data_IF_515354481474
#
_entry.id   IF_515354481474
#
_cell.length_a   1.000
_cell.length_b   1.000
_cell.length_c   1.000
_cell.angle_alpha   90.00
_cell.angle_beta   90.00
_cell.angle_gamma   90.00
#
_symmetry.space_group_name_H-M   'P 1'
#
loop_
_entity.id
_entity.type
_entity.pdbx_description
1 polymer ?
#
# COMPACT_ATOMS: atom_id res chain seq x y z
N UNK A 1 0.41 0.63 -26.46
CA UNK A 1 0.85 0.51 -25.13
C UNK A 1 1.15 -0.63 -24.78
N UNK A 2 1.87 -0.82 -23.33
CA UNK A 2 2.01 -2.38 -23.45
C UNK A 2 0.78 -2.87 -22.40
N UNK A 3 -0.27 -3.74 -22.27
CA UNK A 3 -0.98 -3.96 -21.12
C UNK A 3 -2.48 -3.24 -21.26
N UNK A 4 -2.51 -2.42 -22.45
CA UNK A 4 -3.47 -1.89 -22.85
C UNK A 4 -3.80 -0.62 -23.29
N UNK A 5 -2.17 0.25 -22.16
CA UNK A 5 -1.91 2.04 -21.77
C UNK A 5 -1.79 2.45 -22.81
N UNK A 6 -2.70 3.69 -23.31
CA UNK A 6 -1.85 4.31 -24.13
C UNK A 6 -1.36 5.38 -23.88
N UNK A 7 -0.28 6.21 -25.40
CA UNK A 7 0.98 6.57 -24.97
C UNK A 7 0.37 8.56 -24.42
N UNK A 8 1.35 8.56 -23.15
CA UNK A 8 1.12 9.65 -22.17
C UNK A 8 0.53 9.75 -21.09
N UNK A 9 -0.21 8.53 -21.03
CA UNK A 9 -1.20 8.09 -19.76
C UNK A 9 0.36 7.45 -18.71
N UNK A 10 -0.39 8.21 -17.59
CA UNK A 10 0.72 7.52 -16.15
C UNK A 10 0.45 6.41 -15.68
N UNK A 11 1.01 5.38 -15.01
CA UNK A 11 0.20 4.31 -14.86
C UNK A 11 -1.22 3.85 -14.17
N UNK A 12 -1.27 5.19 -12.97
CA UNK A 12 -2.43 5.16 -12.24
C UNK A 12 -3.87 5.76 -13.80
N UNK A 13 -3.43 6.58 -14.18
CA UNK A 13 -4.54 6.90 -15.42
C UNK A 13 -4.91 5.54 -16.06
N UNK A 14 -3.83 4.30 -16.39
CA UNK A 14 -4.14 3.75 -17.22
C UNK A 14 -4.65 2.09 -16.52
N UNK A 15 -4.54 2.13 -15.46
CA UNK A 15 -5.38 1.48 -14.53
C UNK A 15 -6.79 1.74 -14.15
N UNK A 16 -7.07 3.07 -14.13
CA UNK A 16 -8.21 3.51 -13.66
C UNK A 16 -9.12 3.31 -15.11
N UNK A 17 -8.67 3.05 -16.12
CA UNK A 17 -9.15 3.34 -17.51
C UNK A 17 -9.51 1.81 -17.87
N UNK A 18 -8.63 1.20 -17.96
CA UNK A 18 -8.70 -0.35 -17.71
C UNK A 18 -9.56 -1.31 -17.10
N UNK A 19 -9.58 -0.94 -15.98
CA UNK A 19 -9.68 -1.75 -14.73
C UNK A 19 -11.19 -1.00 -13.89
N UNK A 20 -11.60 -0.18 -14.28
CA UNK A 20 -12.66 1.32 -13.77
C UNK A 20 -12.70 0.85 -12.12
N UNK A 21 -11.52 0.65 -11.08
CA UNK A 21 -11.96 -0.21 -10.18
C UNK A 21 -12.90 0.95 -9.06
N UNK A 22 -13.74 0.14 -8.36
CA UNK A 22 -14.38 1.11 -7.13
C UNK A 22 -13.61 1.07 -5.91
N UNK A 23 -12.12 0.15 -5.19
CA UNK A 23 -11.29 0.77 -4.52
C UNK A 23 -9.65 0.31 -5.03
N UNK A 24 -8.73 1.11 -4.58
CA UNK A 24 -7.51 0.93 -4.80
C UNK A 24 -6.81 0.80 -3.56
N UNK A 25 -6.06 -0.35 -3.63
CA UNK A 25 -5.29 -0.57 -2.40
C UNK A 25 -3.50 0.33 -2.99
N UNK A 26 -2.68 1.07 -1.87
CA UNK A 26 -1.44 1.87 -2.45
C UNK A 26 -0.87 1.11 -1.29
N UNK A 27 -0.14 0.62 -1.54
CA UNK A 27 1.51 0.24 -0.79
C UNK A 27 2.50 0.05 -1.18
N UNK A 28 3.12 0.96 -0.60
CA UNK A 28 4.91 1.85 -1.36
C UNK A 28 5.76 1.03 -0.52
N UNK A 29 7.10 1.01 -0.96
CA UNK A 29 8.42 0.23 -0.58
C UNK A 29 9.11 1.12 0.23
N UNK A 30 10.45 0.56 0.00
CA UNK A 30 11.70 1.46 0.91
C UNK A 30 12.01 2.40 -0.71
N UNK A 31 12.44 1.93 -1.54
CA UNK A 31 12.61 2.44 -2.88
C UNK A 31 11.46 3.74 -3.08
N UNK A 32 10.51 4.46 -2.56
CA UNK A 32 9.77 5.69 -2.83
C UNK A 32 9.81 6.42 -1.14
N UNK A 33 10.57 7.52 -2.15
CA UNK A 33 11.32 8.42 -0.88
C UNK A 33 10.06 9.76 -0.33
N UNK A 34 10.21 9.41 0.82
CA UNK A 34 9.61 10.34 1.60
C UNK A 34 8.81 11.31 0.74
N UNK A 35 9.77 12.08 0.24
CA UNK A 35 9.94 13.60 -0.75
C UNK A 35 8.52 13.26 -1.83
N UNK A 36 8.33 12.31 -2.22
CA UNK A 36 7.63 11.68 -3.22
C UNK A 36 5.66 11.43 -2.01
N UNK A 37 5.87 12.21 -1.38
CA UNK A 37 4.43 12.14 -0.62
C UNK A 37 3.71 13.09 -1.53
N UNK A 38 4.15 14.46 -2.14
CA UNK A 38 3.74 14.89 -3.14
C UNK A 38 2.80 14.11 -4.20
N UNK A 39 3.32 13.05 -4.91
CA UNK A 39 2.79 12.19 -5.77
C UNK A 39 1.64 11.09 -4.94
N UNK A 40 1.60 10.73 -3.94
CA UNK A 40 1.01 10.22 -3.15
C UNK A 40 -0.36 10.97 -3.24
N UNK A 41 -0.32 12.24 -2.49
CA UNK A 41 -1.57 13.20 -2.47
C UNK A 41 -1.92 13.73 -4.17
N UNK A 42 -1.25 13.45 -5.13
CA UNK A 42 -1.94 13.63 -6.57
C UNK A 42 -2.72 12.51 -7.33
N UNK A 43 -1.84 11.41 -6.61
CA UNK A 43 -2.68 9.66 -6.79
C UNK A 43 -4.01 9.92 -5.74
N UNK A 44 -3.88 10.42 -4.75
CA UNK A 44 -4.87 10.05 -3.30
C UNK A 44 -6.36 11.05 -3.90
N UNK A 45 -5.94 12.28 -4.72
CA UNK A 45 -6.56 13.31 -4.82
C UNK A 45 -7.52 12.79 -6.25
N UNK A 46 -6.38 12.11 -7.17
CA UNK A 46 -7.29 11.53 -8.65
C UNK A 46 -8.56 10.69 -8.24
N UNK A 47 -7.81 9.74 -7.30
CA UNK A 47 -9.02 8.49 -7.06
C UNK A 47 -10.03 8.72 -6.55
N UNK A 48 -10.06 9.98 -5.31
CA UNK A 48 -11.24 10.62 -5.01
C UNK A 48 -12.35 11.57 -5.94
N UNK A 49 -11.50 11.96 -6.41
CA UNK A 49 -12.28 12.61 -7.78
C UNK A 49 -12.62 12.00 -8.62
N UNK A 50 -12.38 10.64 -8.77
CA UNK A 50 -12.66 9.70 -9.53
C UNK A 50 -14.30 9.07 -9.02
N UNK A 51 -14.32 9.54 -7.44
CA UNK A 51 -15.29 8.08 -6.78
C UNK A 51 -14.83 7.10 -6.13
N UNK A 52 -13.80 6.78 -6.26
CA UNK A 52 -12.65 5.45 -5.90
C UNK A 52 -12.55 5.53 -4.38
N UNK A 53 -12.98 4.83 -3.93
CA UNK A 53 -11.92 5.38 -2.36
C UNK A 53 -10.17 4.14 -2.53
N UNK A 54 -9.51 5.35 -2.03
CA UNK A 54 -8.12 4.97 -1.56
C UNK A 54 -7.96 4.27 -0.52
N UNK A 55 -7.48 3.12 -0.26
CA UNK A 55 -7.06 2.59 1.09
C UNK A 55 -5.41 2.75 0.89
N UNK A 56 -4.71 3.02 2.03
CA UNK A 56 -3.48 3.30 2.18
C UNK A 56 -2.77 1.89 3.28
N UNK A 57 -1.52 1.60 2.64
CA UNK A 57 -1.33 0.65 3.38
C UNK A 57 0.19 0.74 4.32
N UNK A 58 0.61 0.24 5.46
CA UNK A 58 1.55 0.44 5.72
C UNK A 58 2.28 -0.95 4.99
N UNK A 59 3.91 -0.31 5.27
CA UNK A 59 4.96 -2.01 4.56
C UNK A 59 5.07 -2.47 5.75
N UNK A 60 5.40 -3.87 5.95
CA UNK A 60 5.83 -4.30 6.65
C UNK A 60 7.30 -4.56 7.48
N UNK A 61 8.12 -3.94 6.78
CA UNK A 61 9.62 -3.87 6.78
C UNK A 61 9.76 -1.98 7.49
N UNK A 62 10.93 -1.81 8.45
CA UNK A 62 12.01 -0.73 8.43
C UNK A 62 12.65 -0.48 7.80
N UNK A 63 13.22 -0.50 6.49
CA UNK A 63 14.60 -0.85 6.16
C UNK A 63 14.99 0.81 5.76
N UNK A 64 14.71 1.48 5.87
CA UNK A 64 15.00 3.31 6.15
C UNK A 64 15.41 3.30 7.28
N UNK A 65 15.08 2.73 8.79
CA UNK A 65 15.52 2.62 9.69
C UNK A 65 14.86 3.70 10.96
N UNK A 66 13.63 4.62 10.01
CA UNK A 66 13.62 6.00 10.59
C UNK A 66 11.38 6.11 10.72
N UNK A 67 11.23 4.71 10.08
CA UNK A 67 9.59 4.66 9.74
C UNK A 67 8.71 5.43 9.12
N UNK A 68 9.95 6.56 8.15
CA UNK A 68 8.69 7.34 8.31
C UNK A 68 8.08 7.01 6.70
N UNK A 69 8.36 6.47 5.85
CA UNK A 69 7.33 5.44 4.59
C UNK A 69 5.81 5.12 5.61
N UNK A 70 5.98 4.41 6.51
CA UNK A 70 4.65 4.15 7.21
C UNK A 70 4.05 5.17 8.17
N UNK A 71 4.56 6.01 9.06
CA UNK A 71 4.37 7.48 9.30
C UNK A 71 3.81 8.42 7.76
N UNK A 72 4.29 8.60 7.08
CA UNK A 72 3.71 9.14 5.84
C UNK A 72 2.74 8.53 5.36
N UNK A 73 2.38 7.42 5.71
CA UNK A 73 1.51 6.90 4.85
C UNK A 73 0.43 7.27 6.12
N UNK A 74 0.42 7.12 7.41
CA UNK A 74 -0.76 6.99 8.29
C UNK A 74 -1.22 8.06 8.56
N UNK A 75 -0.26 9.38 8.23
CA UNK A 75 -0.58 10.97 8.29
C UNK A 75 -1.51 11.28 7.01
N UNK A 76 -1.09 10.59 6.13
CA UNK A 76 -2.33 11.06 4.74
C UNK A 76 -3.73 10.12 4.67
N UNK A 77 -3.56 8.67 5.38
CA UNK A 77 -4.94 8.73 5.50
C UNK A 77 -5.18 9.55 6.40
N UNK A 78 -5.16 10.21 8.04
CA UNK A 78 -5.49 10.94 8.45
C UNK A 78 -5.99 12.22 8.06
N UNK A 79 -5.50 12.60 6.81
CA UNK A 79 -5.63 13.62 6.43
C UNK A 79 -7.05 14.15 5.33
N UNK A 80 -6.59 13.04 4.77
CA UNK A 80 -7.44 13.10 3.91
C UNK A 80 -9.17 11.96 4.58
N UNK A 81 -8.86 11.45 5.66
CA UNK A 81 -9.87 10.81 5.92
C UNK A 81 -10.49 9.22 5.31
N UNK A 82 -9.57 8.95 5.04
CA UNK A 82 -9.40 7.72 4.34
C UNK A 82 -9.12 6.29 5.01
N UNK A 83 -9.55 4.83 4.52
CA UNK A 83 -8.99 3.87 5.11
C UNK A 83 -7.18 3.66 5.36
N UNK A 84 -6.57 3.31 6.62
CA UNK A 84 -5.62 2.69 6.74
C UNK A 84 -5.53 1.05 7.20
N UNK A 85 -4.71 0.32 6.22
CA UNK A 85 -4.74 -1.27 6.37
C UNK A 85 -2.90 -1.36 7.10
N UNK A 86 -3.13 -1.49 8.16
CA UNK A 86 -2.03 -1.02 9.13
C UNK A 86 -1.14 -2.77 9.09
N UNK A 87 -0.68 -2.85 7.95
CA UNK A 87 0.20 -4.11 7.86
C UNK A 87 0.99 -4.60 8.58
N UNK A 88 2.37 -3.27 9.11
CA UNK A 88 3.05 -3.24 9.92
C UNK A 88 2.57 -3.93 11.56
N UNK A 89 1.60 -3.64 11.74
CA UNK A 89 0.36 -4.06 12.81
C UNK A 89 0.28 -5.40 12.97
N UNK A 90 0.24 -5.64 12.07
CA UNK A 90 0.15 -7.07 11.55
C UNK A 90 1.04 -7.96 11.70
N UNK A 91 2.30 -7.48 11.93
CA UNK A 91 3.46 -8.67 11.66
C UNK A 91 4.17 -8.71 12.87
N UNK A 92 3.61 -7.85 13.88
CA UNK A 92 3.87 -7.49 15.75
C UNK A 92 4.85 -8.55 15.90
N UNK A 93 3.53 -9.46 16.24
CA UNK A 93 3.69 -10.86 16.91
C UNK A 93 4.75 -11.85 16.62
N UNK A 94 4.79 -11.89 15.39
CA UNK A 94 5.62 -12.94 14.75
C UNK A 94 7.51 -12.62 14.64
N UNK A 95 8.27 -13.54 14.90
CA UNK A 95 9.47 -13.41 15.30
C UNK A 95 10.22 -12.99 13.95
N UNK A 96 11.12 -11.73 14.11
CA UNK A 96 11.51 -11.23 13.18
C UNK A 96 10.22 -10.48 12.33
N UNK A 97 9.39 -10.11 12.22
CA UNK A 97 8.54 -10.07 11.94
C UNK A 97 7.94 -10.96 10.55
N UNK A 98 8.26 -11.91 10.67
CA UNK A 98 8.50 -12.54 9.35
C UNK A 98 8.93 -12.22 8.36
N UNK A 99 9.80 -11.56 8.57
CA UNK A 99 11.06 -10.94 7.51
C UNK A 99 12.12 -11.40 7.33
N UNK A 100 12.81 -11.66 5.91
CA UNK A 100 14.06 -12.59 6.15
C UNK A 100 14.66 -11.67 4.84
N UNK A 101 15.80 -12.26 4.63
CA UNK A 101 16.53 -11.57 3.61
C UNK A 101 17.40 -12.70 2.89
N UNK A 102 17.71 -12.58 1.57
CA UNK A 102 18.74 -14.23 1.11
C UNK A 102 19.65 -14.06 1.61
N UNK A 103 20.65 -14.89 2.09
CA UNK A 103 22.23 -14.69 2.67
C UNK A 103 22.62 -14.56 1.65
N UNK A 104 22.68 -14.92 0.57
CA UNK A 104 23.46 -13.67 -1.04
C UNK A 104 23.57 -12.61 -0.71
N UNK A 105 22.61 -11.78 -0.21
CA UNK A 105 22.27 -10.60 0.10
C UNK A 105 22.37 -9.52 1.06
N UNK A 106 22.35 -10.17 1.87
CA UNK A 106 21.94 -9.73 3.65
C UNK A 106 21.43 -8.52 3.78
N UNK A 107 22.65 -7.16 3.63
CA UNK A 107 22.25 -5.65 3.60
C UNK A 107 21.91 -4.91 2.37
N UNK A 108 21.84 -5.26 1.78
CA UNK A 108 21.34 -4.82 -0.16
C UNK A 108 20.26 -5.38 -0.85
N UNK A 109 19.86 -6.84 -0.37
CA UNK A 109 18.95 -7.43 -1.22
C UNK A 109 17.42 -6.98 -0.73
N UNK A 110 16.40 -7.33 -1.45
CA UNK A 110 15.26 -7.35 -1.02
C UNK A 110 14.76 -7.90 0.38
N UNK A 111 13.77 -7.76 0.92
CA UNK A 111 13.61 -7.90 2.06
C UNK A 111 12.12 -8.79 1.87
N UNK A 112 11.91 -10.12 2.40
CA UNK A 112 10.77 -10.82 1.88
C UNK A 112 10.00 -11.39 3.13
N UNK A 113 8.78 -11.65 2.91
CA UNK A 113 7.86 -12.09 4.24
C UNK A 113 7.83 -13.68 3.47
N UNK A 114 8.28 -14.25 5.13
CA UNK A 114 7.56 -15.72 5.36
C UNK A 114 6.56 -16.01 5.22
N UNK A 115 6.48 -17.29 4.98
CA UNK A 115 4.73 -17.96 4.37
C UNK A 115 3.89 -17.56 5.95
N UNK A 116 4.08 -16.84 6.87
CA UNK A 116 2.87 -16.85 7.99
C UNK A 116 3.17 -15.37 7.68
N UNK A 117 3.54 -14.49 7.63
CA UNK A 117 3.41 -12.87 7.01
C UNK A 117 3.38 -12.75 5.57
N UNK A 118 3.31 -13.28 4.73
CA UNK A 118 2.32 -13.74 3.57
C UNK A 118 0.91 -14.26 4.08
N UNK A 119 0.83 -15.17 4.67
CA UNK A 119 -0.73 -14.81 4.93
C UNK A 119 -1.26 -14.02 5.85
N UNK A 120 -0.51 -13.14 6.41
CA UNK A 120 -1.25 -12.39 7.19
C UNK A 120 -1.53 -10.82 6.34
N UNK A 121 -0.49 -10.80 5.25
CA UNK A 121 -1.15 -10.00 4.11
C UNK A 121 -2.08 -10.02 3.56
N UNK A 122 -1.95 -11.39 3.45
CA UNK A 122 -3.34 -11.67 2.56
C UNK A 122 -5.04 -11.64 3.68
N UNK A 123 -4.73 -12.12 4.76
CA UNK A 123 -6.05 -12.19 5.80
C UNK A 123 -6.24 -11.09 6.16
N UNK A 124 -5.32 -9.84 6.44
CA UNK A 124 -5.54 -8.77 7.20
C UNK A 124 -5.69 -7.93 5.71
N UNK A 125 -5.39 -7.75 4.76
CA UNK A 125 -5.54 -7.16 3.30
C UNK A 125 -7.05 -7.10 2.78
N UNK A 126 -7.57 -8.50 3.02
CA UNK A 126 -9.06 -8.78 2.33
C UNK A 126 -9.95 -8.27 3.90
N UNK A 127 -9.40 -8.64 4.70
CA UNK A 127 -10.34 -7.50 6.16
C UNK A 127 -10.38 -6.47 6.07
N UNK A 128 -9.34 -5.54 5.49
CA UNK A 128 -9.40 -4.14 4.99
C UNK A 128 -10.29 -4.09 3.66
N UNK A 129 -10.37 -4.38 2.70
CA UNK A 129 -11.14 -4.28 2.01
C UNK A 129 -12.55 -4.48 2.37
N UNK A 130 -13.17 -5.57 3.17
CA UNK A 130 -14.19 -6.29 3.62
C UNK A 130 -14.22 -5.38 4.40
N UNK A 131 -14.33 -4.56 5.29
CA UNK A 131 -14.18 -3.70 6.66
C UNK A 131 -14.91 -2.15 5.48
N UNK A 132 -14.16 -1.37 4.31
CA UNK A 132 -14.20 -0.59 4.04
C UNK A 132 -15.42 -0.97 2.81
N UNK A 133 -15.61 -1.93 2.05
CA UNK A 133 -16.29 -2.18 1.20
C UNK A 133 -18.04 -2.26 2.11
N UNK A 134 -18.05 -2.34 3.56
CA UNK A 134 -19.49 -2.92 3.98
C UNK A 134 -19.78 -1.24 4.75
N UNK A 135 -18.23 -0.19 5.09
CA UNK A 135 -18.69 1.21 4.96
C UNK A 135 -19.29 1.66 4.34
N UNK A 136 -18.99 1.53 3.30
CA UNK A 136 -19.53 2.15 1.66
C UNK A 136 -20.86 1.44 1.47
N UNK A 137 -21.29 0.64 1.46
CA UNK A 137 -22.07 0.04 1.40
C UNK A 137 -23.21 -0.08 2.70
N UNK A 138 -23.07 0.92 3.84
CA UNK A 138 -23.89 1.28 4.37
C UNK A 138 -24.09 0.10 5.70
N UNK A 139 -23.10 -1.42 5.71
CA UNK A 139 -23.69 -1.88 6.63
C UNK A 139 -22.85 -2.17 8.03
#
# INVERSE_FOLDING_TARGET
GQYGCTFGETPVECELRVHRPSFVIIQIGTHFESRNTEYLRKIILQLLDAGIVPILATKGDNREKDERINRDMALLAAEYDIPLWNFWAALSDLPDRGLYTRDDRPLQGPIYLNEEAANRHRMTGLAALNAVWRAVAGE
#
